data_IF_373573640412
#
_entry.id   IF_373573640412
#
_cell.length_a   1.000
_cell.length_b   1.000
_cell.length_c   1.000
_cell.angle_alpha   90.00
_cell.angle_beta   90.00
_cell.angle_gamma   90.00
#
_symmetry.space_group_name_H-M   'P 1'
#
loop_
_entity.id
_entity.type
_entity.pdbx_description
1 polymer ?
#
# COMPACT_ATOMS: atom_id res chain seq x y z
N UNK A 1 15.52 3.81 -6.70
CA UNK A 1 14.50 3.57 -6.70
C UNK A 1 13.63 3.89 -5.38
N UNK A 2 13.92 4.26 -3.94
CA UNK A 2 13.50 5.71 -2.93
C UNK A 2 12.99 6.66 -3.43
N UNK A 3 13.47 7.30 -3.75
CA UNK A 3 13.13 8.43 -4.47
C UNK A 3 12.20 8.38 -5.27
N UNK A 4 12.27 7.88 -6.39
CA UNK A 4 11.10 7.19 -7.26
C UNK A 4 9.41 6.92 -6.19
N UNK A 5 9.36 6.14 -5.33
CA UNK A 5 8.61 5.59 -3.90
C UNK A 5 8.25 6.81 -3.14
N UNK A 6 9.10 7.74 -2.95
CA UNK A 6 8.62 8.78 -2.45
C UNK A 6 8.23 9.95 -3.44
N UNK A 7 8.40 9.94 -4.36
CA UNK A 7 7.77 10.67 -5.63
C UNK A 7 6.14 10.15 -5.50
N UNK A 8 5.99 9.20 -5.69
CA UNK A 8 4.66 8.21 -5.69
C UNK A 8 3.99 8.21 -4.38
N UNK A 9 4.24 8.40 -3.35
CA UNK A 9 3.64 8.56 -2.47
C UNK A 9 3.02 10.39 -1.76
N UNK A 10 4.11 11.05 -2.50
CA UNK A 10 3.77 12.54 -2.80
C UNK A 10 2.66 12.74 -3.31
N UNK A 11 2.63 12.14 -4.85
CA UNK A 11 1.35 12.35 -5.66
C UNK A 11 0.43 11.51 -4.88
N UNK A 12 0.23 10.72 -4.46
CA UNK A 12 -0.69 9.98 -3.87
C UNK A 12 -1.45 11.02 -2.90
N UNK A 13 -0.89 11.19 -2.15
CA UNK A 13 -1.43 12.74 -1.01
C UNK A 13 -1.84 14.04 -1.64
N UNK A 14 -1.63 14.22 -2.66
CA UNK A 14 -1.60 15.58 -3.62
C UNK A 14 -2.91 14.61 -4.47
N UNK A 15 -3.37 13.41 -4.64
CA UNK A 15 -4.43 13.00 -4.94
C UNK A 15 -5.67 13.06 -4.07
N UNK A 16 -5.35 12.47 -3.30
CA UNK A 16 -6.47 12.52 -1.61
C UNK A 16 -7.02 13.68 -1.54
N UNK A 17 -6.19 14.85 -1.37
CA UNK A 17 -6.30 16.33 -0.89
C UNK A 17 -7.21 16.82 -2.02
N UNK A 18 -6.11 16.50 -3.49
CA UNK A 18 -7.52 17.04 -4.12
C UNK A 18 -9.33 16.59 -4.83
N UNK A 19 -9.01 15.09 -4.48
CA UNK A 19 -10.47 14.74 -4.45
C UNK A 19 -11.42 14.67 -3.55
N UNK A 20 -10.41 15.12 -2.29
CA UNK A 20 -11.58 15.72 -0.82
C UNK A 20 -11.70 17.47 -1.26
N UNK A 21 -10.70 18.52 -1.64
CA UNK A 21 -10.84 19.82 -1.79
C UNK A 21 -12.16 19.82 -3.35
N UNK A 22 -11.79 19.18 -4.43
CA UNK A 22 -12.77 19.26 -4.88
C UNK A 22 -14.51 18.53 -4.54
N UNK A 23 -14.59 17.59 -3.81
CA UNK A 23 -15.84 17.37 -3.13
C UNK A 23 -16.42 18.59 -1.96
N UNK A 24 -15.66 19.51 -1.50
CA UNK A 24 -15.59 20.29 -0.18
C UNK A 24 -16.17 21.83 -0.69
N UNK A 25 -15.21 22.17 -1.89
CA UNK A 25 -15.50 23.68 -2.04
C UNK A 25 -16.12 23.43 -3.74
N UNK A 26 -16.38 24.90 -3.60
CA UNK A 26 -16.66 25.21 -4.97
C UNK A 26 -16.01 25.83 -5.87
N UNK A 27 -16.80 26.20 -7.16
CA UNK A 27 -16.25 27.13 -8.29
C UNK A 27 -14.87 27.21 -8.67
N UNK A 28 -13.92 28.19 -8.02
CA UNK A 28 -12.50 28.69 -9.18
C UNK A 28 -11.30 27.42 -7.97
N UNK A 29 -11.63 26.44 -6.68
CA UNK A 29 -11.03 25.93 -6.28
C UNK A 29 -11.71 24.56 -6.51
N UNK A 30 -12.24 24.57 -6.86
CA UNK A 30 -12.84 23.20 -7.42
C UNK A 30 -12.40 22.75 -8.65
N UNK A 31 -12.66 23.55 -9.66
CA UNK A 31 -12.08 23.69 -11.02
C UNK A 31 -10.52 23.25 -11.03
N UNK A 32 -9.84 23.85 -9.71
CA UNK A 32 -8.52 23.94 -9.82
C UNK A 32 -8.35 22.48 -9.56
N UNK A 33 -8.44 21.92 -8.08
CA UNK A 33 -8.22 20.53 -7.53
C UNK A 33 -8.45 19.76 -8.92
N UNK A 34 -9.72 19.67 -9.73
CA UNK A 34 -10.11 18.73 -10.62
C UNK A 34 -8.73 18.42 -11.15
N UNK A 35 -8.13 20.02 -12.11
CA UNK A 35 -7.38 19.71 -12.84
C UNK A 35 -5.82 19.11 -12.17
N UNK A 36 -5.47 19.09 -10.68
CA UNK A 36 -4.14 18.78 -10.11
C UNK A 36 -4.72 17.28 -10.25
N UNK A 37 -6.29 16.82 -9.76
CA UNK A 37 -6.25 15.26 -9.84
C UNK A 37 -5.99 14.79 -11.23
N UNK A 38 -6.28 15.64 -12.36
CA UNK A 38 -5.66 14.70 -13.48
C UNK A 38 -4.44 14.89 -13.85
N UNK A 39 -3.62 16.24 -13.45
CA UNK A 39 -2.05 15.84 -13.72
C UNK A 39 -1.25 15.01 -13.15
N UNK A 40 -1.88 15.22 -11.65
CA UNK A 40 -0.97 14.39 -10.41
C UNK A 40 -1.56 12.75 -10.74
N UNK A 41 -2.40 12.32 -11.26
CA UNK A 41 -3.03 11.12 -11.73
C UNK A 41 -2.48 10.71 -12.39
N UNK A 42 -2.04 11.30 -13.80
CA UNK A 42 -1.33 10.85 -15.03
C UNK A 42 -0.21 10.49 -14.39
N UNK A 43 0.69 11.70 -13.54
CA UNK A 43 1.89 11.41 -13.51
C UNK A 43 2.29 10.48 -12.42
N UNK A 44 1.13 10.04 -11.79
CA UNK A 44 1.09 9.26 -10.38
C UNK A 44 1.14 7.89 -11.05
N UNK A 45 0.06 7.83 -12.21
CA UNK A 45 0.06 5.71 -12.64
C UNK A 45 1.05 5.89 -13.78
N UNK A 46 1.92 6.71 -14.47
CA UNK A 46 3.68 6.72 -15.02
C UNK A 46 4.50 6.53 -14.38
N UNK A 47 4.47 7.21 -12.78
CA UNK A 47 5.87 6.56 -12.01
C UNK A 47 5.40 5.17 -11.41
N UNK A 48 4.62 4.73 -11.29
CA UNK A 48 3.69 3.95 -10.91
C UNK A 48 4.10 2.46 -11.46
N UNK A 49 4.12 2.37 -12.75
CA UNK A 49 4.21 1.88 -13.51
C UNK A 49 5.81 1.69 -13.93
N UNK A 50 6.62 2.57 -13.81
CA UNK A 50 7.94 3.19 -14.25
C UNK A 50 8.79 2.16 -13.07
N UNK A 51 8.00 2.30 -11.81
CA UNK A 51 8.44 1.56 -10.64
C UNK A 51 8.35 0.37 -10.24
N UNK A 52 7.17 -0.09 -10.79
CA UNK A 52 6.97 -1.73 -11.00
C UNK A 52 8.19 -2.30 -12.29
N UNK A 53 8.15 -1.60 -13.22
CA UNK A 53 9.56 -2.22 -14.44
C UNK A 53 10.28 -1.68 -13.60
N UNK A 54 10.72 -1.43 -13.05
CA UNK A 54 12.50 -1.27 -11.74
C UNK A 54 12.39 -2.08 -10.82
N UNK A 55 11.43 -2.60 -9.94
CA UNK A 55 11.24 -3.45 -9.37
C UNK A 55 11.65 -5.09 -9.91
N UNK A 56 10.96 -5.34 -11.66
CA UNK A 56 11.57 -6.51 -12.09
C UNK A 56 12.75 -6.47 -12.36
N UNK A 57 13.74 -5.23 -12.30
CA UNK A 57 15.07 -5.84 -12.76
C UNK A 57 15.85 -5.50 -11.14
N UNK A 58 15.36 -5.18 -10.48
CA UNK A 58 16.07 -5.12 -9.11
C UNK A 58 16.83 -6.73 -8.42
N UNK A 59 17.51 -6.62 -7.57
CA UNK A 59 17.99 -7.84 -6.88
C UNK A 59 16.80 -7.62 -5.64
N UNK A 60 15.95 -8.99 -5.40
CA UNK A 60 15.24 -8.76 -4.34
C UNK A 60 15.79 -10.29 -2.98
N UNK A 61 14.82 -10.77 -2.45
CA UNK A 61 14.95 -11.27 -1.02
C UNK A 61 14.17 -12.53 -1.30
N UNK A 62 14.45 -14.09 -1.84
CA UNK A 62 13.53 -15.07 -1.53
C UNK A 62 13.98 -16.04 -0.30
N UNK A 63 13.18 -16.53 0.73
CA UNK A 63 13.53 -17.28 1.74
C UNK A 63 13.33 -18.80 0.91
N UNK A 64 14.44 -19.61 1.06
CA UNK A 64 14.24 -20.54 0.68
C UNK A 64 14.34 -22.23 1.74
N UNK A 65 14.83 -21.86 2.68
CA UNK A 65 14.39 -22.64 3.53
C UNK A 65 13.76 -21.80 5.17
N UNK A 66 12.59 -22.25 5.56
CA UNK A 66 11.71 -21.77 6.59
C UNK A 66 12.25 -22.54 7.42
N UNK A 67 11.95 -21.91 9.19
CA UNK A 67 12.60 -22.59 10.45
C UNK A 67 11.38 -23.42 10.40
N UNK A 68 11.64 -24.82 11.28
CA UNK A 68 10.43 -25.49 11.31
C UNK A 68 9.25 -25.19 12.22
N UNK A 69 8.19 -25.24 11.99
CA UNK A 69 6.89 -24.42 12.43
C UNK A 69 7.41 -25.58 13.65
N UNK A 70 7.53 -25.25 15.30
CA UNK A 70 7.79 -25.42 16.36
C UNK A 70 8.90 -25.07 17.33
N UNK A 71 9.78 -24.97 16.57
CA UNK A 71 11.15 -24.57 17.43
C UNK A 71 11.27 -23.16 17.96
N UNK A 72 11.89 -22.42 19.08
CA UNK A 72 11.66 -21.71 18.85
C UNK A 72 12.20 -20.60 18.18
N UNK A 73 11.13 -19.16 17.92
CA UNK A 73 11.73 -18.48 17.18
C UNK A 73 12.99 -17.99 17.00
N UNK A 74 13.76 -18.42 16.06
CA UNK A 74 14.98 -18.34 15.84
C UNK A 74 15.55 -17.61 14.54
N UNK A 75 15.52 -16.20 14.43
CA UNK A 75 15.45 -15.75 13.12
C UNK A 75 17.47 -15.82 12.06
N UNK A 76 17.90 -16.76 12.39
CA UNK A 76 18.98 -17.15 12.61
C UNK A 76 18.80 -18.58 11.11
N UNK A 77 17.88 -19.24 12.01
CA UNK A 77 17.60 -20.37 10.64
C UNK A 77 17.25 -20.59 9.64
N UNK A 78 16.89 -19.62 9.42
CA UNK A 78 16.47 -19.19 7.93
C UNK A 78 17.64 -19.13 6.81
N UNK A 79 17.32 -19.16 5.80
CA UNK A 79 18.64 -19.33 4.43
C UNK A 79 17.25 -18.11 3.65
N UNK A 80 18.09 -17.36 3.27
CA UNK A 80 17.83 -16.42 2.54
C UNK A 80 18.58 -15.92 1.05
N UNK A 81 18.29 -16.25 -0.17
CA UNK A 81 18.89 -15.84 -0.92
C UNK A 81 18.16 -14.78 -1.90
N UNK A 82 19.35 -13.88 -2.56
CA UNK A 82 19.79 -13.00 -3.45
C UNK A 82 19.25 -13.51 -4.85
N UNK A 83 18.43 -12.90 -5.59
CA UNK A 83 17.83 -13.66 -6.82
C UNK A 83 16.78 -12.05 -7.57
N UNK A 84 16.83 -12.31 -8.83
CA UNK A 84 17.00 -10.86 -9.97
C UNK A 84 15.23 -11.16 -9.87
N UNK A 85 14.65 -9.18 -9.77
CA UNK A 85 13.15 -9.65 -9.61
C UNK A 85 12.49 -10.40 -8.73
N UNK A 86 12.98 -10.84 -7.48
CA UNK A 86 12.73 -11.77 -6.37
C UNK A 86 11.34 -11.54 -5.82
N UNK A 87 11.83 -9.81 -5.44
CA UNK A 87 9.94 -8.84 -5.39
C UNK A 87 8.74 -9.18 -5.92
N UNK A 88 8.75 -9.73 -7.03
CA UNK A 88 7.72 -9.84 -7.96
C UNK A 88 7.20 -11.67 -7.61
N UNK A 89 8.44 -12.61 -7.19
CA UNK A 89 8.22 -13.70 -6.94
C UNK A 89 6.64 -14.44 -5.95
N UNK A 90 5.95 -13.60 -5.35
CA UNK A 90 4.73 -13.39 -5.25
C UNK A 90 3.85 -13.40 -5.48
N UNK A 91 3.47 -12.58 -7.02
CA UNK A 91 2.69 -12.58 -7.83
C UNK A 91 2.63 -13.53 -8.73
N UNK A 92 3.91 -13.96 -9.55
CA UNK A 92 4.28 -15.12 -10.27
C UNK A 92 3.84 -16.47 -9.77
N UNK A 93 4.09 -16.56 -8.36
CA UNK A 93 3.14 -17.67 -7.86
C UNK A 93 1.43 -17.77 -7.27
N UNK A 94 1.29 -16.61 -7.47
CA UNK A 94 -0.38 -16.71 -7.43
C UNK A 94 -0.69 -15.20 -8.53
N UNK A 95 -1.08 -15.61 -9.89
CA UNK A 95 -1.47 -14.74 -10.86
C UNK A 95 -2.31 -13.71 -10.15
N UNK A 96 -3.69 -14.64 -9.50
CA UNK A 96 -4.54 -13.51 -9.08
C UNK A 96 -3.80 -12.14 -8.06
N UNK A 97 -2.83 -12.06 -7.28
CA UNK A 97 -2.21 -10.86 -6.56
C UNK A 97 -2.23 -10.21 -7.95
N UNK A 98 -2.11 -9.85 -9.07
CA UNK A 98 -1.76 -8.67 -10.48
C UNK A 98 -3.00 -8.27 -10.05
N UNK A 99 -3.99 -8.67 -9.79
CA UNK A 99 -5.33 -7.50 -9.49
C UNK A 99 -5.14 -6.52 -8.73
N UNK A 100 -4.22 -6.98 -7.50
CA UNK A 100 -4.26 -5.70 -6.57
C UNK A 100 -3.40 -4.49 -7.35
N UNK A 101 -2.01 -4.17 -7.84
CA UNK A 101 -1.67 -3.59 -8.84
C UNK A 101 -2.85 -3.06 -9.90
N UNK A 102 -3.95 -4.11 -10.79
CA UNK A 102 -4.36 -3.41 -11.76
C UNK A 102 -5.86 -2.89 -11.13
N UNK A 103 -6.17 -2.92 -9.94
CA UNK A 103 -7.19 -2.35 -8.78
C UNK A 103 -6.56 -0.85 -9.03
N UNK A 104 -5.11 -0.43 -8.57
CA UNK A 104 -5.00 1.05 -8.43
C UNK A 104 -4.63 1.20 -9.88
N UNK A 105 -4.31 0.99 -10.91
CA UNK A 105 -4.66 1.54 -12.41
C UNK A 105 -6.39 1.63 -12.70
N UNK A 106 -7.38 1.31 -12.07
CA UNK A 106 -8.62 0.97 -12.26
C UNK A 106 -9.02 2.05 -11.38
N UNK A 107 -9.03 2.14 -10.03
CA UNK A 107 -9.62 2.97 -9.01
C UNK A 107 -9.43 4.63 -9.31
N UNK A 108 -7.64 5.04 -9.71
CA UNK A 108 -7.46 5.78 -10.08
C UNK A 108 -7.81 6.54 -11.15
N UNK A 109 -7.56 5.89 -12.21
CA UNK A 109 -8.37 5.96 -13.49
C UNK A 109 -10.26 6.58 -13.50
N UNK A 110 -11.04 5.99 -12.86
CA UNK A 110 -11.84 5.90 -12.26
C UNK A 110 -12.58 7.31 -11.26
N UNK A 111 -11.70 7.45 -10.46
CA UNK A 111 -11.43 8.35 -9.22
C UNK A 111 -11.92 9.94 -10.29
N UNK A 112 -10.74 9.64 -11.62
CA UNK A 112 -10.74 11.40 -12.28
C UNK A 112 -11.55 10.97 -13.48
N UNK A 113 -12.21 10.06 -13.73
CA UNK A 113 -13.81 10.29 -14.79
C UNK A 113 -14.94 10.70 -13.67
N UNK A 114 -15.18 9.65 -12.50
CA UNK A 114 -16.27 10.35 -11.62
C UNK A 114 -16.10 11.94 -11.06
N UNK A 115 -15.35 12.58 -11.31
CA UNK A 115 -14.57 13.95 -10.72
C UNK A 115 -15.08 14.86 -12.15
N UNK A 116 -14.69 14.62 -13.17
CA UNK A 116 -15.40 14.84 -14.36
C UNK A 116 -16.94 14.58 -14.88
N UNK A 117 -17.49 13.64 -14.06
CA UNK A 117 -19.37 14.05 -14.30
C UNK A 117 -19.86 14.21 -13.28
N UNK A 118 -18.91 15.20 -11.81
CA UNK A 118 -19.62 15.37 -10.97
C UNK A 118 -19.46 14.90 -10.14
N UNK A 119 -19.79 13.59 -9.76
CA UNK A 119 -19.59 12.81 -8.74
C UNK A 119 -18.40 12.82 -7.73
N UNK A 120 -18.30 13.49 -7.47
CA UNK A 120 -16.85 14.10 -5.92
C UNK A 120 -16.77 13.47 -5.32
N UNK A 121 -17.79 13.06 -4.31
CA UNK A 121 -17.85 11.80 -3.34
C UNK A 121 -17.16 10.59 -3.53
N UNK A 122 -17.98 10.25 -4.79
CA UNK A 122 -17.62 8.94 -5.36
C UNK A 122 -15.60 9.21 -5.70
N UNK A 123 -15.40 10.02 -6.63
CA UNK A 123 -13.96 10.72 -6.79
C UNK A 123 -13.08 9.75 -5.73
N UNK A 124 -13.52 10.61 -4.28
CA UNK A 124 -12.71 10.73 -3.06
C UNK A 124 -13.04 9.25 -2.83
N UNK A 125 -13.93 8.37 -2.49
CA UNK A 125 -14.16 6.78 -2.27
C UNK A 125 -13.32 6.21 -2.52
N UNK A 126 -13.56 6.46 -4.29
CA UNK A 126 -12.23 5.37 -5.30
C UNK A 126 -10.74 5.83 -5.31
N UNK A 127 -10.35 7.32 -4.72
CA UNK A 127 -8.95 7.30 -4.60
C UNK A 127 -8.79 6.84 -3.12
N UNK A 128 -9.57 6.61 -2.22
CA UNK A 128 -9.13 6.16 -0.91
C UNK A 128 -9.02 4.61 -1.11
N UNK A 129 -9.92 4.20 -1.84
CA UNK A 129 -9.64 3.10 -2.52
C UNK A 129 -8.69 2.20 -2.79
N UNK A 130 -8.02 2.99 -3.60
CA UNK A 130 -6.95 3.08 -4.62
C UNK A 130 -5.48 3.24 -3.37
N UNK A 131 -5.57 4.40 -2.69
CA UNK A 131 -4.39 4.32 -1.55
C UNK A 131 -4.45 3.10 -0.79
N UNK A 132 -5.65 2.25 -0.55
CA UNK A 132 -5.62 0.77 0.15
C UNK A 132 -4.79 -0.38 -0.74
N UNK A 133 -5.19 -0.17 -1.92
CA UNK A 133 -4.84 -0.98 -3.18
C UNK A 133 -3.16 -0.64 -3.25
N UNK A 134 -2.52 0.76 -3.20
CA UNK A 134 -1.20 0.96 -3.32
C UNK A 134 -0.54 0.10 -2.21
N UNK A 135 -1.02 0.76 -1.13
CA UNK A 135 -0.12 -0.22 0.29
C UNK A 135 -0.21 -1.65 0.10
N UNK A 136 -1.43 -2.32 -0.36
CA UNK A 136 -1.61 -3.90 -0.65
C UNK A 136 -0.50 -4.46 -1.47
N UNK A 137 -0.07 -3.64 -2.56
CA UNK A 137 0.87 -3.85 -3.72
C UNK A 137 1.92 -4.02 -3.30
N UNK A 138 2.64 -2.71 -2.31
CA UNK A 138 3.95 -2.85 -1.34
C UNK A 138 3.73 -3.76 -0.76
N UNK A 139 3.21 -4.40 0.28
CA UNK A 139 2.72 -5.29 0.80
C UNK A 139 2.98 -6.52 0.64
N UNK A 140 2.13 -7.07 -0.37
CA UNK A 140 2.46 -8.29 -1.34
C UNK A 140 3.70 -8.80 -1.73
N UNK A 141 4.61 -7.49 -2.30
CA UNK A 141 5.54 -7.40 -2.89
C UNK A 141 6.99 -7.63 -1.95
N UNK A 142 6.62 -7.08 -0.57
CA UNK A 142 7.84 -7.22 0.59
C UNK A 142 7.08 -8.62 0.89
N UNK A 143 6.20 -9.33 0.91
CA UNK A 143 6.06 -10.61 2.04
C UNK A 143 6.79 -11.94 1.59
N UNK A 144 7.86 -12.45 2.32
CA UNK A 144 7.43 -11.93 3.97
C UNK A 144 7.99 -11.29 4.21
N UNK A 145 8.82 -10.92 3.69
CA UNK A 145 9.90 -9.64 4.81
C UNK A 145 9.02 -8.21 5.28
N UNK A 146 9.58 -8.30 6.90
CA UNK A 146 9.15 -7.25 7.09
C UNK A 146 10.67 -6.33 7.31
N UNK A 147 11.91 -6.10 7.12
CA UNK A 147 12.87 -5.70 7.35
C UNK A 147 13.77 -6.19 6.32
N UNK A 148 14.04 -6.20 5.26
CA UNK A 148 15.13 -6.84 4.59
C UNK A 148 16.54 -5.87 4.27
N UNK A 149 17.39 -6.86 5.13
CA UNK A 149 18.62 -6.72 5.38
C UNK A 149 19.30 -6.66 3.86
N UNK A 150 20.21 -5.15 3.58
CA UNK A 150 20.94 -5.71 2.60
C UNK A 150 22.52 -6.10 2.61
N UNK A 151 22.91 -5.73 3.88
CA UNK A 151 24.05 -6.58 4.54
C UNK A 151 24.62 -7.95 4.62
N UNK A 152 23.59 -8.46 5.31
CA UNK A 152 23.43 -10.03 5.44
C UNK A 152 22.01 -10.38 5.30
N UNK A 153 21.70 -11.13 4.09
CA UNK A 153 20.28 -11.51 3.48
C UNK A 153 19.48 -12.75 4.79
N UNK A 154 20.65 -13.42 5.22
CA UNK A 154 19.94 -13.71 6.31
C UNK A 154 19.58 -13.57 7.64
N UNK A 155 19.90 -12.20 7.85
CA UNK A 155 18.81 -11.20 9.14
C UNK A 155 18.48 -10.74 8.89
N UNK A 156 17.52 -10.73 7.73
CA UNK A 156 16.15 -10.11 7.45
C UNK A 156 15.54 -10.66 8.40
N UNK A 157 14.47 -9.89 8.65
CA UNK A 157 13.57 -10.35 9.49
C UNK A 157 12.22 -10.49 8.55
N UNK A 158 11.55 -11.53 8.88
CA UNK A 158 10.44 -11.56 8.22
C UNK A 158 9.20 -11.84 8.67
N UNK A 159 8.09 -11.96 8.64
CA UNK A 159 6.68 -11.83 9.58
C UNK A 159 6.81 -12.81 10.69
N UNK A 160 7.09 -13.99 10.25
CA UNK A 160 7.48 -15.34 11.35
C UNK A 160 8.20 -14.98 12.40
N UNK A 161 9.70 -14.12 12.17
CA UNK A 161 10.08 -13.70 13.07
C UNK A 161 10.23 -12.29 13.94
N UNK A 162 9.52 -11.73 13.25
CA UNK A 162 9.26 -10.38 13.84
C UNK A 162 7.33 -10.20 14.50
N UNK A 163 6.81 -11.22 14.37
CA UNK A 163 5.51 -11.56 15.27
C UNK A 163 5.61 -11.63 16.47
N UNK A 164 4.85 -10.93 17.38
CA UNK A 164 4.79 -11.47 19.10
C UNK A 164 3.93 -13.01 19.40
N UNK A 165 4.26 -13.13 20.53
CA UNK A 165 3.41 -14.40 20.79
C UNK A 165 2.04 -14.52 20.38
N UNK A 166 1.52 -15.24 20.09
CA UNK A 166 0.50 -15.88 20.02
C UNK A 166 -1.11 -15.27 20.69
N UNK A 167 -0.40 -15.55 22.22
CA UNK A 167 -1.73 -14.67 23.24
C UNK A 167 -1.56 -13.20 22.73
N UNK A 168 -0.07 -12.49 22.96
CA UNK A 168 0.22 -11.11 22.85
C UNK A 168 -1.33 -10.68 21.48
N UNK A 169 -0.86 -11.35 20.06
CA UNK A 169 -1.24 -11.39 18.99
C UNK A 169 -2.21 -11.56 19.16
N UNK A 170 -3.33 -12.29 20.17
CA UNK A 170 -4.55 -12.29 20.87
C UNK A 170 -5.31 -11.53 21.17
N UNK A 171 -4.83 -10.69 22.85
CA UNK A 171 -5.21 -9.72 22.95
C UNK A 171 -5.29 -8.46 22.19
N UNK A 172 -3.93 -8.17 21.17
CA UNK A 172 -3.82 -6.87 20.59
C UNK A 172 -5.15 -6.73 19.55
N UNK A 173 -5.66 -8.53 19.13
CA UNK A 173 -6.55 -8.30 18.10
C UNK A 173 -8.60 -8.23 19.21
N UNK A 174 -8.39 -8.16 19.91
CA UNK A 174 -9.56 -8.05 20.54
C UNK A 174 -9.43 -6.01 21.21
N UNK A 175 -8.59 -5.78 21.46
CA UNK A 175 -8.05 -4.43 21.85
C UNK A 175 -8.45 -3.84 20.65
N UNK A 176 -7.51 -3.70 20.00
CA UNK A 176 -7.70 -3.22 18.23
C UNK A 176 -9.41 -3.51 17.96
N UNK A 177 -10.31 -4.49 18.23
CA UNK A 177 -11.80 -4.90 17.95
C UNK A 177 -12.75 -3.84 18.22
N UNK A 178 -12.14 -3.85 19.19
CA UNK A 178 -13.42 -2.90 20.48
C UNK A 178 -12.60 -1.35 20.46
N UNK A 179 -11.31 -1.05 20.80
CA UNK A 179 -10.80 0.50 20.79
C UNK A 179 -11.28 0.79 19.03
N UNK A 180 -11.20 0.58 17.89
CA UNK A 180 -10.78 1.16 16.68
C UNK A 180 -12.18 1.43 16.15
N UNK A 181 -13.32 0.83 16.54
CA UNK A 181 -14.73 1.23 15.94
C UNK A 181 -14.62 2.61 16.98
N UNK A 182 -15.15 2.45 18.21
CA UNK A 182 -14.94 3.22 19.23
C UNK A 182 -14.28 4.89 18.90
N UNK A 183 -13.08 4.58 18.09
CA UNK A 183 -12.16 6.08 17.80
C UNK A 183 -12.86 6.40 16.26
N UNK A 184 -13.31 5.16 15.54
CA UNK A 184 -13.82 5.90 14.26
C UNK A 184 -15.33 6.86 14.77
N UNK A 185 -16.05 5.96 15.33
CA UNK A 185 -17.33 6.34 15.42
C UNK A 185 -17.34 7.67 16.23
N UNK A 186 -16.15 7.88 17.56
CA UNK A 186 -16.56 9.50 17.75
C UNK A 186 -15.63 10.18 16.94
N UNK A 187 -14.90 10.03 16.17
CA UNK A 187 -14.46 10.92 14.80
C UNK A 187 -14.80 10.92 13.65
N UNK A 188 -15.55 9.84 13.75
CA UNK A 188 -16.98 9.96 12.53
C UNK A 188 -17.83 11.10 13.15
N UNK A 189 -18.65 11.35 14.13
CA UNK A 189 -19.72 12.01 15.08
C UNK A 189 -18.79 13.32 15.04
N UNK A 190 -17.53 14.16 15.67
CA UNK A 190 -16.99 15.04 15.72
C UNK A 190 -16.84 15.68 14.26
N UNK A 191 -16.73 15.11 13.41
CA UNK A 191 -16.69 15.81 12.07
C UNK A 191 -17.99 15.40 11.75
N UNK A 192 -19.34 14.83 11.64
CA UNK A 192 -20.32 14.85 11.10
C UNK A 192 -21.39 16.80 12.64
N UNK A 193 -20.56 16.69 13.52
CA UNK A 193 -20.62 17.93 14.64
C UNK A 193 -20.27 19.61 13.50
N UNK A 194 -19.19 19.82 13.24
CA UNK A 194 -18.31 20.73 12.71
C UNK A 194 -19.03 20.94 11.22
#
# INVERSE_FOLDING_TARGET
FALLTGVISVLLLMLQGSTFLAHRTDAAVQKRAKNVTLWAGLLMLSAFSAAGLWLSQMDGLTVTKIADVGTSINPLMKTVVIAKGAWLSNYSAQPLLWLIPALVYVLVSLSIVLQRIERTLLAFVTMSLSCAAMILTAATALFPFVLPSINNPNMSLTLWDATSSAYTLNVMLWVALIFVPIILLYTAWSYYKM
#
